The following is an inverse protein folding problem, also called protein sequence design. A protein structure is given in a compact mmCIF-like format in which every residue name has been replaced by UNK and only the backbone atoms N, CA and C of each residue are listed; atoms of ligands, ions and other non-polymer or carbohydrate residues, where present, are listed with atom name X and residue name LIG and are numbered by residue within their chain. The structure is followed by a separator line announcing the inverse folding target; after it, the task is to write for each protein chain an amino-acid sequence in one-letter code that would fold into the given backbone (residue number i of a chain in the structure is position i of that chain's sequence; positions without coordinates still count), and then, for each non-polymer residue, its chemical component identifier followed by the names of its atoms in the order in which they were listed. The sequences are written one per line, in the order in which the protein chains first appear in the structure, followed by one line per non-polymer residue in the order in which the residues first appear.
data_IF_085386301096
#
_entry.id   IF_085386301096
#
_cell.length_a   1.000
_cell.length_b   1.000
_cell.length_c   1.000
_cell.angle_alpha   90.00
_cell.angle_beta   90.00
_cell.angle_gamma   90.00
#
_symmetry.space_group_name_H-M   'P 1'
#
loop_
_entity.id
_entity.type
_entity.pdbx_description
1 polymer ?
#
# COMPACT_ATOMS: atom_id res chain seq x y z
N UNK A 1 -24.50 -16.90 11.78
CA UNK A 1 -25.14 -16.62 10.73
C UNK A 1 -26.58 -17.48 10.31
N UNK A 2 -27.77 -17.01 10.45
CA UNK A 2 -29.05 -17.62 9.98
C UNK A 2 -29.90 -16.90 10.02
N UNK A 3 -30.13 -15.19 10.82
CA UNK A 3 -31.31 -14.25 10.87
C UNK A 3 -31.55 -13.96 9.58
N UNK A 4 -31.23 -13.41 8.43
CA UNK A 4 -31.15 -13.12 7.30
C UNK A 4 -32.24 -14.12 6.44
N UNK A 5 -32.20 -14.97 6.35
CA UNK A 5 -33.18 -15.84 6.02
C UNK A 5 -34.30 -16.46 6.31
N UNK A 6 -34.09 -15.91 7.65
CA UNK A 6 -35.73 -16.51 8.78
C UNK A 6 -36.25 -15.98 8.43
N UNK A 7 -35.97 -14.68 8.72
CA UNK A 7 -37.59 -13.12 8.62
C UNK A 7 -38.22 -13.22 7.14
N UNK A 8 -37.87 -13.47 5.98
CA UNK A 8 -38.16 -13.90 5.06
C UNK A 8 -39.34 -15.15 5.03
N UNK A 9 -38.50 -15.71 5.51
CA UNK A 9 -38.80 -17.12 5.91
C UNK A 9 -40.24 -17.03 6.58
N UNK A 10 -40.10 -16.55 8.18
CA UNK A 10 -41.66 -16.46 8.67
C UNK A 10 -42.65 -15.40 7.92
N UNK A 11 -42.45 -14.46 7.03
CA UNK A 11 -43.22 -13.64 6.14
C UNK A 11 -44.00 -14.66 5.47
N UNK A 12 -43.09 -15.49 4.84
CA UNK A 12 -43.97 -16.36 3.57
C UNK A 12 -45.34 -17.13 4.48
N UNK A 13 -44.46 -17.57 5.73
CA UNK A 13 -45.34 -18.84 6.53
C UNK A 13 -46.93 -17.47 7.02
N UNK A 14 -46.25 -16.62 7.08
CA UNK A 14 -47.75 -15.42 7.87
C UNK A 14 -48.89 -15.33 6.52
N UNK A 15 -47.87 -14.87 5.27
CA UNK A 15 -48.60 -15.04 4.34
C UNK A 15 -49.75 -15.97 3.66
N UNK A 16 -48.96 -16.96 3.69
CA UNK A 16 -49.95 -18.39 3.23
C UNK A 16 -50.52 -18.74 4.27
N UNK A 17 -50.68 -18.99 5.72
CA UNK A 17 -51.55 -18.68 6.55
C UNK A 17 -52.78 -17.93 6.38
N UNK A 18 -52.44 -16.76 5.89
CA UNK A 18 -53.19 -16.06 5.73
C UNK A 18 -54.13 -15.91 4.39
N UNK A 19 -53.94 -16.75 3.26
CA UNK A 19 -54.17 -17.02 1.79
C UNK A 19 -55.03 -17.86 2.43
N UNK A 20 -54.85 -19.00 3.16
CA UNK A 20 -55.51 -20.16 3.15
C UNK A 20 -56.27 -20.09 4.18
N UNK A 21 -56.75 -18.81 5.11
CA UNK A 21 -57.52 -18.84 5.78
C UNK A 21 -58.74 -17.88 5.12
N UNK A 22 -58.54 -16.97 4.22
CA UNK A 22 -58.87 -16.50 3.02
C UNK A 22 -59.62 -16.73 1.84
N UNK A 23 -59.26 -18.44 1.89
CA UNK A 23 -59.34 -18.97 0.92
C UNK A 23 -61.01 -20.40 1.62
N UNK A 24 -60.30 -20.67 2.75
CA UNK A 24 -61.54 -21.18 3.53
C UNK A 24 -62.98 -20.25 4.35
N UNK A 25 -62.97 -18.96 3.45
CA UNK A 25 -63.80 -18.27 3.11
C UNK A 25 -64.34 -17.44 4.76
N UNK A 26 -63.11 -17.58 5.94
CA UNK A 26 -63.12 -17.17 7.33
C UNK A 26 -62.79 -15.50 7.23
N UNK A 27 -62.21 -14.74 6.09
CA UNK A 27 -61.87 -13.97 5.84
C UNK A 27 -62.59 -12.87 5.12
N UNK A 28 -62.90 -11.45 5.41
CA UNK A 28 -63.91 -10.98 4.53
C UNK A 28 -62.89 -10.40 3.21
N UNK A 29 -63.75 -10.09 2.20
CA UNK A 29 -63.32 -9.93 0.61
C UNK A 29 -62.62 -8.62 0.68
N UNK A 30 -63.05 -7.65 1.88
CA UNK A 30 -62.14 -6.55 1.86
C UNK A 30 -60.56 -6.50 2.48
N UNK A 31 -60.07 -7.57 2.76
CA UNK A 31 -58.73 -7.63 3.50
C UNK A 31 -57.78 -7.95 2.20
N UNK A 32 -58.49 -8.57 1.19
CA UNK A 32 -57.37 -8.49 -0.22
C UNK A 32 -56.17 -7.11 -0.06
N UNK A 33 -56.55 -6.43 -0.99
CA UNK A 33 -55.79 -5.14 -0.99
C UNK A 33 -54.76 -4.94 0.19
N UNK A 34 -55.02 -5.21 1.65
CA UNK A 34 -53.97 -4.75 2.92
C UNK A 34 -53.05 -6.17 2.74
N UNK A 35 -53.25 -7.39 1.94
CA UNK A 35 -52.26 -8.19 1.89
C UNK A 35 -51.50 -8.23 0.86
N UNK A 36 -51.93 -7.42 -0.35
CA UNK A 36 -51.25 -7.26 -1.64
C UNK A 36 -50.33 -6.09 -1.16
N UNK A 37 -50.74 -4.91 -0.52
CA UNK A 37 -49.93 -4.19 -0.07
C UNK A 37 -48.69 -4.22 0.92
N UNK A 38 -49.14 -5.32 1.79
CA UNK A 38 -48.02 -6.32 3.12
C UNK A 38 -46.68 -6.87 2.04
N UNK A 39 -47.66 -7.56 0.55
CA UNK A 39 -46.37 -8.31 -0.10
C UNK A 39 -45.01 -7.21 -0.69
N UNK A 40 -46.09 -6.42 -1.31
CA UNK A 40 -45.71 -5.49 -2.01
C UNK A 40 -44.67 -4.76 -1.10
N UNK A 41 -45.00 -4.05 -0.16
CA UNK A 41 -44.07 -3.56 0.69
C UNK A 41 -42.40 -4.55 0.85
N UNK A 42 -42.92 -5.21 1.51
CA UNK A 42 -41.80 -6.53 1.64
C UNK A 42 -40.90 -6.65 0.32
N UNK A 43 -41.19 -6.94 -0.71
CA UNK A 43 -40.79 -7.20 -2.16
C UNK A 43 -39.87 -6.00 -2.48
N UNK A 44 -40.67 -4.84 -2.36
CA UNK A 44 -39.68 -3.28 -2.41
C UNK A 44 -38.73 -3.23 -1.52
N UNK A 45 -38.74 -3.39 -0.29
CA UNK A 45 -37.89 -3.10 0.65
C UNK A 45 -36.73 -4.45 0.49
N UNK A 46 -36.78 -5.58 0.16
CA UNK A 46 -36.35 -6.57 -0.29
C UNK A 46 -35.24 -6.06 -1.77
N UNK A 47 -35.47 -6.11 -2.42
CA UNK A 47 -34.95 -5.46 -3.77
C UNK A 47 -34.23 -3.88 -3.81
N UNK A 48 -34.68 -3.25 -2.68
CA UNK A 48 -34.04 -1.98 -2.16
C UNK A 48 -32.61 -1.89 -1.30
N UNK A 49 -32.78 -2.90 -0.20
CA UNK A 49 -31.68 -3.76 0.44
C UNK A 49 -30.69 -4.24 -0.51
N UNK A 50 -31.31 -4.99 -1.60
CA UNK A 50 -30.23 -5.87 -2.35
C UNK A 50 -28.86 -4.81 -3.04
N UNK A 51 -29.84 -3.77 -4.11
CA UNK A 51 -29.43 -2.70 -4.50
C UNK A 51 -28.29 -2.01 -3.68
N UNK A 52 -28.79 -1.50 -2.49
CA UNK A 52 -27.94 -0.85 -1.40
C UNK A 52 -26.65 -1.59 -1.01
N UNK A 53 -26.98 -2.72 -1.04
CA UNK A 53 -25.77 -3.66 -0.71
C UNK A 53 -24.60 -4.26 -2.36
N UNK A 54 -25.01 -3.88 -2.98
CA UNK A 54 -24.29 -4.01 -4.50
C UNK A 54 -23.99 -2.83 -4.62
N UNK A 55 -24.41 -1.67 -4.70
CA UNK A 55 -23.86 -0.01 -4.34
C UNK A 55 -22.84 -0.35 -3.24
N UNK A 56 -22.75 -0.93 -1.80
CA UNK A 56 -21.60 -0.54 -1.47
C UNK A 56 -20.83 -1.65 -1.19
N UNK A 57 -20.50 -2.53 -1.89
CA UNK A 57 -20.34 -3.83 -2.55
C UNK A 57 -18.86 -3.22 -3.97
N UNK A 58 -19.58 -2.44 -4.97
CA UNK A 58 -18.72 -1.67 -5.86
C UNK A 58 -18.07 -0.84 -5.29
N UNK A 59 -18.88 -0.06 -4.31
CA UNK A 59 -17.94 0.92 -3.59
C UNK A 59 -16.49 0.61 -3.26
N UNK A 60 -16.72 -0.25 -2.69
CA UNK A 60 -15.92 -1.28 -1.43
C UNK A 60 -14.75 -1.50 -2.80
N UNK A 61 -15.00 -2.13 -3.67
CA UNK A 61 -13.83 -2.38 -4.91
C UNK A 61 -13.27 -1.47 -5.60
N UNK A 62 -14.19 -0.49 -5.87
CA UNK A 62 -13.26 0.57 -6.51
C UNK A 62 -12.06 0.98 -5.58
N UNK A 63 -12.46 1.13 -4.30
CA UNK A 63 -11.80 1.70 -3.46
C UNK A 63 -10.57 0.77 -2.87
N UNK A 64 -10.43 -0.53 -3.31
CA UNK A 64 -9.63 -1.61 -3.10
C UNK A 64 -8.99 -1.13 -4.68
N UNK A 65 -9.62 -1.24 -5.35
CA UNK A 65 -8.91 -0.85 -6.81
C UNK A 65 -7.71 0.69 -6.61
N UNK A 66 -8.53 1.73 -6.60
CA UNK A 66 -7.82 2.48 -6.01
C UNK A 66 -6.28 2.48 -5.05
N UNK A 67 -6.42 1.74 -4.32
CA UNK A 67 -5.28 1.35 -3.16
C UNK A 67 -4.26 0.46 -3.62
N UNK A 68 -4.87 -0.50 -4.68
CA UNK A 68 -3.88 -1.15 -4.82
C UNK A 68 -2.73 -0.57 -5.86
N UNK A 69 -3.54 0.36 -6.88
CA UNK A 69 -3.28 1.36 -7.87
C UNK A 69 -1.94 2.02 -7.07
N UNK A 70 -2.42 3.17 -6.03
CA UNK A 70 -1.52 3.45 -4.78
C UNK A 70 -0.60 3.09 -4.57
N UNK A 71 -0.20 1.69 -3.94
CA UNK A 71 0.61 0.18 -3.40
C UNK A 71 1.51 0.18 -4.78
N UNK A 72 0.97 -0.01 -6.10
CA UNK A 72 1.98 -0.16 -6.68
C UNK A 72 2.68 1.02 -7.33
N UNK A 73 2.02 1.90 -7.42
CA UNK A 73 3.10 3.21 -8.15
C UNK A 73 4.22 3.54 -6.41
N UNK A 74 3.50 3.03 -5.09
CA UNK A 74 4.63 3.77 -4.38
C UNK A 74 5.50 2.91 -4.43
N UNK A 75 5.05 1.59 -4.58
CA UNK A 75 6.08 0.27 -4.89
C UNK A 75 7.17 0.45 -6.12
N UNK A 76 7.21 1.47 -7.15
CA UNK A 76 7.57 1.88 -8.31
C UNK A 76 8.88 2.55 -8.00
N UNK A 77 7.98 3.76 -7.01
CA UNK A 77 9.00 4.62 -6.60
C UNK A 77 10.18 4.08 -5.74
N UNK A 78 9.40 3.54 -4.55
CA UNK A 78 10.37 2.98 -3.73
C UNK A 78 11.52 2.04 -4.68
N UNK A 79 11.35 1.16 -5.20
CA UNK A 79 12.49 0.55 -6.38
C UNK A 79 13.24 1.70 -6.66
N UNK A 80 12.86 2.60 -7.74
CA UNK A 80 13.46 3.72 -8.21
C UNK A 80 14.41 4.49 -6.90
N UNK A 81 13.97 4.59 -6.12
CA UNK A 81 14.92 5.41 -4.78
C UNK A 81 15.57 4.44 -4.72
N UNK A 82 15.50 3.35 -3.92
CA UNK A 82 16.79 2.26 -3.60
C UNK A 82 17.68 2.20 -5.15
N UNK A 83 17.78 2.21 -6.10
CA UNK A 83 18.41 2.19 -7.68
C UNK A 83 19.23 3.50 -6.78
N UNK A 84 18.77 4.57 -6.61
CA UNK A 84 18.98 5.88 -7.18
C UNK A 84 20.47 6.00 -5.76
N UNK A 85 19.96 5.38 -4.46
CA UNK A 85 20.43 5.04 -3.25
C UNK A 85 22.22 4.74 -3.81
N UNK A 86 22.02 3.52 -4.05
CA UNK A 86 22.62 2.74 -4.94
C UNK A 86 23.22 3.27 -5.77
N UNK A 87 23.27 4.28 -6.76
CA UNK A 87 23.73 4.32 -7.91
C UNK A 87 24.63 5.68 -6.73
N UNK A 88 24.16 6.56 -6.05
CA UNK A 88 24.79 7.78 -4.84
C UNK A 88 25.75 7.24 -4.31
N UNK A 89 25.67 6.20 -3.54
CA UNK A 89 26.62 5.31 -2.71
C UNK A 89 28.02 4.89 -3.52
N UNK A 90 27.99 4.09 -4.17
CA UNK A 90 28.87 3.85 -5.30
C UNK A 90 29.28 5.22 -5.98
N UNK A 91 28.89 6.22 -6.50
CA UNK A 91 29.36 7.49 -6.93
C UNK A 91 30.51 8.16 -5.36
N UNK A 92 29.79 8.14 -4.56
CA UNK A 92 30.40 8.47 -3.08
C UNK A 92 32.01 7.91 -2.98
N UNK A 93 31.66 6.56 -3.14
CA UNK A 93 32.52 5.42 -3.37
C UNK A 93 33.79 5.95 -3.65
N UNK A 94 33.60 6.22 -5.59
CA UNK A 94 34.32 6.76 -6.04
C UNK A 94 35.07 7.92 -5.73
N UNK A 95 34.40 9.01 -5.44
CA UNK A 95 34.86 10.12 -5.24
C UNK A 95 35.68 9.93 -3.86
N UNK A 96 35.76 9.47 -3.16
CA UNK A 96 36.73 9.16 -2.05
C UNK A 96 37.88 8.04 -2.36
N UNK A 97 37.89 7.49 -3.50
CA UNK A 97 38.91 6.53 -4.09
C UNK A 97 39.47 7.53 -4.69
N UNK A 98 39.21 8.53 -5.26
CA UNK A 98 39.66 9.42 -6.32
C UNK A 98 40.40 10.84 -5.19
N UNK A 99 39.82 11.06 -4.18
CA UNK A 99 40.23 11.67 -2.88
C UNK A 99 41.75 10.87 -2.55
N UNK A 100 41.46 9.34 -1.96
CA UNK A 100 42.89 9.02 -1.51
C UNK A 100 44.08 8.91 -2.84
N UNK A 101 43.19 9.12 -3.67
CA UNK A 101 44.39 8.59 -4.20
C UNK A 101 45.15 10.15 -4.99
N UNK A 102 44.75 10.92 -5.23
CA UNK A 102 44.85 12.30 -5.34
C UNK A 102 46.04 13.00 -4.30
N UNK A 103 45.44 13.03 -2.88
CA UNK A 103 46.40 12.89 -2.00
C UNK A 103 47.18 12.12 -1.64
N UNK A 104 47.13 11.04 -2.02
CA UNK A 104 48.28 10.02 -1.83
C UNK A 104 49.37 10.32 -3.10
N UNK A 105 48.98 10.86 -4.12
CA UNK A 105 50.10 11.43 -5.57
C UNK A 105 50.81 12.77 -4.65
N UNK A 106 49.67 13.45 -4.29
CA UNK A 106 50.46 14.84 -4.13
C UNK A 106 51.66 14.69 -2.70
N UNK A 107 51.15 13.84 -1.61
CA UNK A 107 52.65 13.20 -0.65
C UNK A 107 53.69 13.01 -1.27
N UNK A 108 53.33 12.16 -2.52
CA UNK A 108 54.46 11.50 -2.92
C UNK A 108 55.50 12.16 -3.75
N UNK A 109 54.76 13.50 -4.16
CA UNK A 109 55.18 14.30 -5.54
C UNK A 109 56.62 15.16 -4.25
N UNK A 110 55.72 15.28 -2.95
CA UNK A 110 56.59 16.06 -1.46
C UNK A 110 57.66 15.51 -1.09
N UNK A 111 57.55 13.96 -1.05
CA UNK A 111 58.51 12.80 -0.63
C UNK A 111 59.64 13.25 -1.51
N UNK A 112 60.62 13.61 -0.13
CA UNK A 112 62.27 13.88 -0.80
C UNK A 112 62.81 12.59 -1.02
N UNK A 113 62.66 11.63 -0.58
CA UNK A 113 63.68 10.14 0.05
C UNK A 113 62.53 9.05 -0.56
N UNK A 114 63.77 8.03 -0.92
CA UNK A 114 62.95 6.97 -1.64
C UNK A 114 61.93 6.20 -0.26
N UNK A 115 62.67 6.51 0.74
CA UNK A 115 61.98 5.77 2.29
C UNK A 115 60.98 6.23 2.84
N UNK A 116 60.64 7.71 2.46
CA UNK A 116 59.61 8.56 2.80
C UNK A 116 58.58 8.13 1.47
N UNK A 117 58.93 7.96 0.36
CA UNK A 117 57.94 7.28 -0.55
C UNK A 117 57.71 5.73 -0.65
N UNK A 118 58.39 5.05 0.00
CA UNK A 118 57.97 3.18 0.54
C UNK A 118 56.94 3.63 1.88
N UNK A 119 57.54 4.36 2.88
CA UNK A 119 55.87 4.66 3.81
C UNK A 119 54.95 5.23 3.77
N UNK A 120 54.70 6.24 2.87
CA UNK A 120 53.55 7.15 2.20
C UNK A 120 53.06 5.82 0.87
N UNK A 121 53.46 5.03 0.61
CA UNK A 121 52.96 3.93 -0.44
C UNK A 121 52.18 2.52 0.70
N UNK A 122 52.56 2.52 1.84
CA UNK A 122 51.84 2.01 2.80
C UNK A 122 50.58 2.46 3.12
N UNK A 123 50.49 3.68 3.46
CA UNK A 123 49.61 4.72 4.58
C UNK A 123 47.95 4.35 3.36
N UNK A 124 47.29 4.26 4.08
CA UNK A 124 45.42 3.89 3.16
C UNK A 124 44.77 4.89 4.38
N UNK A 125 43.59 5.15 3.81
CA UNK A 125 42.28 5.63 4.91
C UNK A 125 42.96 6.53 5.54
N UNK A 126 42.63 6.88 7.08
CA UNK A 126 42.57 7.76 7.70
C UNK A 126 44.30 8.74 8.34
N UNK A 127 45.19 7.14 8.33
CA UNK A 127 46.18 7.69 8.37
C UNK A 127 46.85 8.55 7.25
N UNK A 128 46.57 8.18 5.81
CA UNK A 128 46.76 9.32 4.76
C UNK A 128 46.63 10.29 4.60
N UNK A 129 44.70 10.78 5.22
CA UNK A 129 44.35 11.68 5.50
C UNK A 129 45.17 12.56 6.70
N UNK A 130 45.40 11.55 7.80
CA UNK A 130 46.16 12.59 9.02
C UNK A 130 47.47 13.01 8.44
N UNK A 131 48.86 12.17 7.85
CA UNK A 131 49.18 12.52 6.75
C UNK A 131 49.57 13.84 6.02
N UNK A 132 48.14 13.42 5.13
CA UNK A 132 47.65 14.81 4.23
C UNK A 132 47.74 16.52 4.54
N UNK A 133 46.69 16.40 5.65
CA UNK A 133 46.79 17.55 6.31
C UNK A 133 47.72 17.98 7.15
N UNK A 134 49.09 17.05 7.89
CA UNK A 134 49.89 17.62 8.90
C UNK A 134 50.56 18.27 7.52
N UNK A 135 50.80 17.55 6.36
CA UNK A 135 51.81 18.25 5.04
C UNK A 135 51.36 19.68 4.67
N UNK A 136 49.78 19.62 4.41
CA UNK A 136 49.21 20.20 3.93
C UNK A 136 47.85 21.51 4.59
N UNK A 137 48.43 22.14 5.87
CA UNK A 137 47.44 22.77 6.76
C UNK A 137 46.70 23.78 6.67
N UNK A 138 47.05 24.01 5.28
CA UNK A 138 46.47 26.09 5.16
C UNK A 138 45.47 25.33 3.76
N UNK A 139 45.15 24.11 3.26
CA UNK A 139 44.06 23.79 2.35
C UNK A 139 42.63 23.48 3.02
#
# INVERSE_FOLDING_TARGET
MLPDLTIPLILIVVAIVVIVASRMGVLPKKSLPFVAGALASVFGFSLFKKWQDKSRRSALQKREEELAALGTRAGATAAATSAADVQRTAALAELQRQKEAAAKEELLIQARTDAEKDEISKLQGVELFERFVKTFPNR
#
